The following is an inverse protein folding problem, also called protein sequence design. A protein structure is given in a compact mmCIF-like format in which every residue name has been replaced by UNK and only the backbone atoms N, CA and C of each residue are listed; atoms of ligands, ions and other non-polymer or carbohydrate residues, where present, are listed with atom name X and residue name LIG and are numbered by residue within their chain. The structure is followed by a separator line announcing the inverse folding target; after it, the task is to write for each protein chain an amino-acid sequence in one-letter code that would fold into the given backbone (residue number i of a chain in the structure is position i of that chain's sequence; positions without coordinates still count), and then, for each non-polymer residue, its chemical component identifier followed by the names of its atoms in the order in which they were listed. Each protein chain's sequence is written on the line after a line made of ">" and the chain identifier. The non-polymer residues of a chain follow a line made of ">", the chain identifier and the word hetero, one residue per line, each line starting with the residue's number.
data_IF_297095048146
#
_entry.id   IF_297095048146
#
_cell.length_a   1.000
_cell.length_b   1.000
_cell.length_c   1.000
_cell.angle_alpha   90.00
_cell.angle_beta   90.00
_cell.angle_gamma   90.00
#
_symmetry.space_group_name_H-M   'P 1'
#
loop_
_entity.id
_entity.type
_entity.pdbx_description
1 polymer ?
#
# COMPACT_ATOMS: atom_id res chain seq x y z
N UNK A 1 -20.68 -6.08 1.19
CA UNK A 1 -19.16 -6.59 1.15
C UNK A 1 -18.15 -5.17 0.53
N UNK A 2 -18.75 -4.41 -0.70
CA UNK A 2 -18.30 -3.75 -1.15
C UNK A 2 -17.82 -2.05 -0.22
N UNK A 3 -18.42 -2.02 0.38
CA UNK A 3 -18.67 -0.68 0.97
C UNK A 3 -17.05 -0.58 2.16
N UNK A 4 -16.41 -1.74 2.22
CA UNK A 4 -15.55 -1.82 3.44
C UNK A 4 -13.91 -2.05 2.51
N UNK A 5 -14.12 -2.13 1.24
CA UNK A 5 -13.43 -2.43 0.01
C UNK A 5 -12.75 -1.04 -0.56
N UNK A 6 -11.59 -0.80 -0.34
CA UNK A 6 -10.74 0.31 -0.67
C UNK A 6 -9.77 0.26 -1.30
N UNK A 7 -9.41 0.63 -2.38
CA UNK A 7 -7.89 0.47 -3.28
C UNK A 7 -7.09 1.24 -2.59
N UNK A 8 -5.87 0.93 -2.03
CA UNK A 8 -5.01 1.63 -1.52
C UNK A 8 -3.67 1.64 -2.24
N UNK A 9 -3.54 2.71 -2.40
CA UNK A 9 -1.71 3.05 -3.50
C UNK A 9 -0.66 2.35 -3.02
N UNK A 10 -0.14 1.84 -3.47
CA UNK A 10 1.42 0.97 -3.98
C UNK A 10 0.82 -0.67 -3.26
N UNK A 11 -0.65 -0.92 -3.57
CA UNK A 11 -0.54 -2.28 -3.01
C UNK A 11 -1.85 -3.12 -4.29
N UNK A 12 -1.05 -3.66 -4.62
CA UNK A 12 -1.62 -4.56 -5.85
C UNK A 12 -2.55 -5.58 -4.78
N UNK A 13 -2.25 -6.06 -3.77
CA UNK A 13 -3.16 -7.62 -3.52
C UNK A 13 -2.61 -7.54 -1.66
N UNK A 14 -3.33 -8.79 -1.49
CA UNK A 14 -2.88 -9.46 0.12
C UNK A 14 -3.07 -11.13 -0.51
N UNK A 15 -2.20 -12.00 0.40
CA UNK A 15 -2.32 -12.90 0.47
C UNK A 15 -2.90 -13.58 1.77
N UNK A 16 -3.16 -15.08 1.66
CA UNK A 16 -2.86 -15.56 3.10
C UNK A 16 -1.79 -17.07 3.21
N UNK A 17 -1.26 -17.08 3.66
CA UNK A 17 0.11 -18.35 3.28
C UNK A 17 -0.82 -19.56 4.82
N UNK A 18 -0.18 -20.51 4.13
CA UNK A 18 -1.01 -22.23 5.10
C UNK A 18 -0.72 -21.70 6.37
N UNK A 19 0.37 -21.23 6.56
CA UNK A 19 0.61 -21.25 8.42
C UNK A 19 0.15 -19.76 8.85
N UNK A 20 -1.04 -19.10 8.11
CA UNK A 20 -2.06 -18.22 8.61
C UNK A 20 -1.40 -16.40 8.59
N UNK A 21 -0.02 -16.29 8.27
CA UNK A 21 0.57 -15.40 7.80
C UNK A 21 0.05 -14.44 6.40
N UNK A 22 -0.04 -13.31 6.43
CA UNK A 22 -0.50 -12.24 5.77
C UNK A 22 0.68 -11.54 5.04
N UNK A 23 0.87 -12.04 3.45
CA UNK A 23 1.74 -11.45 2.54
C UNK A 23 0.95 -9.83 2.06
N UNK A 24 1.25 -9.02 1.64
CA UNK A 24 1.17 -7.78 1.04
C UNK A 24 2.00 -8.38 -0.70
N UNK A 25 0.72 -7.36 -1.92
CA UNK A 25 1.51 -7.81 -2.95
C UNK A 25 1.88 -5.98 -3.53
N UNK A 26 2.95 -6.00 -3.52
CA UNK A 26 3.36 -4.13 -3.73
C UNK A 26 3.22 -3.92 -5.00
N UNK A 27 2.70 -2.50 -5.51
CA UNK A 27 3.00 -2.23 -6.51
C UNK A 27 4.31 -1.34 -6.77
N UNK A 28 5.25 -2.10 -7.13
CA UNK A 28 6.67 -1.46 -7.60
C UNK A 28 7.02 0.22 -8.42
N UNK A 29 6.16 0.13 -9.22
CA UNK A 29 6.01 1.31 -10.28
C UNK A 29 5.27 2.72 -8.97
N UNK A 30 4.62 2.00 -8.09
CA UNK A 30 4.25 3.18 -7.43
C UNK A 30 4.40 3.55 -6.38
N UNK A 31 5.90 2.97 -5.96
CA UNK A 31 6.07 3.32 -4.67
C UNK A 31 6.92 4.43 -4.23
N UNK A 32 7.88 4.85 -5.43
CA UNK A 32 8.43 6.12 -5.89
C UNK A 32 7.71 6.96 -5.30
N UNK A 33 6.47 6.88 -5.99
CA UNK A 33 5.31 8.33 -6.08
C UNK A 33 4.54 8.80 -4.78
N UNK A 34 4.91 7.47 -4.10
CA UNK A 34 4.35 7.53 -2.72
C UNK A 34 5.50 7.73 -1.89
N UNK A 35 6.33 7.40 -1.87
CA UNK A 35 7.74 8.30 -1.05
C UNK A 35 7.78 9.68 -1.19
N UNK A 36 7.89 10.10 -2.72
CA UNK A 36 7.97 11.72 -2.63
C UNK A 36 6.84 12.46 -2.42
N UNK A 37 5.68 11.86 -1.55
CA UNK A 37 4.85 12.57 -1.33
C UNK A 37 5.10 12.91 0.44
N UNK A 38 5.86 12.22 0.96
CA UNK A 38 6.08 12.39 2.42
C UNK A 38 6.97 13.04 2.22
N UNK A 39 7.84 13.57 1.93
CA UNK A 39 9.10 14.79 1.68
C UNK A 39 8.26 15.99 1.63
N UNK A 40 7.43 16.13 1.02
CA UNK A 40 6.57 17.20 0.59
C UNK A 40 5.44 17.56 1.89
N UNK A 41 5.34 16.66 2.43
CA UNK A 41 4.10 16.80 3.74
C UNK A 41 5.30 17.07 5.21
N UNK A 42 6.24 16.70 5.24
CA UNK A 42 7.07 16.86 5.92
C UNK A 42 7.79 18.33 5.97
N UNK A 43 7.77 18.60 4.93
CA UNK A 43 8.87 20.62 4.64
C UNK A 43 7.10 21.40 5.05
N UNK A 44 5.80 21.29 5.53
CA UNK A 44 5.09 21.54 6.18
C UNK A 44 5.18 21.74 7.38
N UNK A 45 5.40 21.16 8.37
CA UNK A 45 5.34 21.21 9.95
C UNK A 45 6.93 21.70 10.70
#
# INVERSE_FOLDING_TARGET
>A
LEQNFRRVEGIAGATIMGDGSVALILDVDALPRLAAREDTADERH
#
